data_IF_515065075664
#
_entry.id   IF_515065075664
#
_cell.length_a   1.000
_cell.length_b   1.000
_cell.length_c   1.000
_cell.angle_alpha   90.00
_cell.angle_beta   90.00
_cell.angle_gamma   90.00
#
_symmetry.space_group_name_H-M   'P 1'
#
loop_
_entity.id
_entity.type
_entity.pdbx_description
1 polymer ?
#
# COMPACT_ATOMS: atom_id res chain seq x y z
N UNK A 1 -2.77 -27.00 -11.90
CA UNK A 1 -3.53 -25.69 -10.76
C UNK A 1 -2.24 -25.47 -10.22
N UNK A 2 -1.85 -24.27 -9.61
CA UNK A 2 -1.06 -23.29 -8.69
C UNK A 2 -1.36 -23.19 -7.39
N UNK A 3 -0.62 -24.08 -6.85
CA UNK A 3 -1.11 -24.01 -5.37
C UNK A 3 -0.14 -23.15 -4.18
N UNK A 4 -0.86 -21.37 -3.56
CA UNK A 4 0.20 -20.93 -3.07
C UNK A 4 -0.56 -20.85 -1.71
N UNK A 5 1.01 -20.82 -0.44
CA UNK A 5 0.69 -20.76 0.60
C UNK A 5 1.39 -19.04 1.08
N UNK A 6 -0.21 -18.29 1.42
CA UNK A 6 0.42 -16.80 1.86
C UNK A 6 0.36 -16.82 3.46
N UNK A 7 1.85 -16.06 3.67
CA UNK A 7 1.97 -15.62 5.11
C UNK A 7 2.08 -13.80 5.14
N UNK A 8 0.48 -14.26 6.01
CA UNK A 8 0.16 -12.18 5.91
C UNK A 8 -0.88 -12.26 7.06
N UNK A 9 -1.08 -10.90 7.70
CA UNK A 9 -2.58 -10.84 8.00
C UNK A 9 -3.57 -10.70 7.15
N UNK A 10 -4.47 -11.18 7.74
CA UNK A 10 -6.01 -11.37 6.97
C UNK A 10 -6.74 -10.85 7.50
N UNK A 11 -7.70 -10.25 7.18
CA UNK A 11 -8.71 -9.47 7.63
C UNK A 11 -9.60 -11.17 8.31
N UNK A 12 -10.43 -9.98 9.61
CA UNK A 12 -10.93 -10.70 10.75
C UNK A 12 -13.03 -11.24 10.12
N UNK A 13 -13.64 -12.57 9.92
CA UNK A 13 -14.97 -12.57 9.44
C UNK A 13 -15.93 -11.24 10.34
N UNK A 14 -15.37 -11.38 11.48
CA UNK A 14 -16.25 -10.62 12.31
C UNK A 14 -15.86 -9.25 12.45
N UNK A 15 -15.86 -8.33 11.60
CA UNK A 15 -15.55 -6.83 11.15
C UNK A 15 -15.20 -6.49 12.24
N UNK A 16 -15.79 -6.02 13.77
CA UNK A 16 -15.32 -5.89 15.00
C UNK A 16 -14.30 -5.79 15.21
N UNK A 17 -13.13 -6.43 14.66
CA UNK A 17 -11.85 -7.08 14.98
C UNK A 17 -11.38 -5.45 14.05
N UNK A 18 -10.79 -4.53 15.12
CA UNK A 18 -9.76 -3.40 15.06
C UNK A 18 -9.31 -3.53 13.74
N UNK A 19 -9.38 -2.27 12.86
CA UNK A 19 -8.88 -2.24 11.40
C UNK A 19 -7.82 -2.80 10.94
N UNK A 20 -8.18 -3.49 10.03
CA UNK A 20 -7.05 -4.65 9.43
C UNK A 20 -5.98 -3.22 8.56
N UNK A 21 -5.08 -3.75 8.62
CA UNK A 21 -3.51 -3.20 8.12
C UNK A 21 -4.24 -2.68 6.84
N UNK A 22 -3.58 -2.05 5.92
CA UNK A 22 -3.55 -1.75 4.53
C UNK A 22 -3.07 -3.34 3.83
N UNK A 23 -2.01 -4.23 4.15
CA UNK A 23 -1.55 -5.31 3.58
C UNK A 23 -2.31 -6.31 4.21
N UNK A 24 -3.40 -6.43 5.02
CA UNK A 24 -4.69 -7.58 5.38
C UNK A 24 -5.61 -7.23 4.18
N UNK A 25 -5.89 -6.13 4.21
CA UNK A 25 -6.87 -6.14 2.65
C UNK A 25 -6.36 -6.10 1.60
N UNK A 26 -5.13 -5.65 1.21
CA UNK A 26 -4.08 -6.26 0.27
C UNK A 26 -4.20 -7.63 0.01
N UNK A 27 -4.29 -8.40 0.99
CA UNK A 27 -3.62 -10.01 0.77
C UNK A 27 -5.24 -10.53 0.63
N UNK A 28 -6.36 -9.94 1.26
CA UNK A 28 -7.42 -10.69 1.10
C UNK A 28 -7.63 -10.40 -0.45
N UNK A 29 -7.63 -9.34 -0.70
CA UNK A 29 -8.16 -9.01 -2.44
C UNK A 29 -7.25 -9.87 -3.63
N UNK A 30 -5.67 -9.41 -2.97
CA UNK A 30 -4.74 -10.54 -4.22
C UNK A 30 -5.48 -12.08 -3.44
N UNK A 31 -5.80 -12.44 -2.64
CA UNK A 31 -6.11 -13.62 -2.50
C UNK A 31 -7.13 -14.35 -3.07
N UNK A 32 -8.24 -13.14 -3.13
CA UNK A 32 -9.47 -13.65 -4.02
C UNK A 32 -9.11 -13.62 -5.69
N UNK A 33 -8.27 -12.36 -5.76
CA UNK A 33 -8.20 -12.31 -7.40
C UNK A 33 -7.28 -13.34 -7.88
N UNK A 34 -6.53 -13.60 -7.37
CA UNK A 34 -5.76 -15.17 -7.53
C UNK A 34 -6.90 -16.30 -7.15
N UNK A 35 -7.15 -16.72 -6.66
CA UNK A 35 -8.75 -17.76 -6.28
C UNK A 35 -9.89 -17.69 -7.66
N UNK A 36 -10.04 -16.79 -8.24
CA UNK A 36 -11.21 -16.03 -8.73
C UNK A 36 -10.58 -16.48 -10.60
N UNK A 37 -9.00 -17.02 -10.63
CA UNK A 37 -8.34 -17.44 -11.59
C UNK A 37 -7.47 -18.94 -11.64
N UNK A 38 -8.34 -19.49 -10.54
CA UNK A 38 -8.11 -21.03 -10.70
C UNK A 38 -7.32 -21.48 -9.78
N UNK A 39 -6.17 -20.12 -9.11
CA UNK A 39 -5.11 -20.31 -7.71
C UNK A 39 -5.37 -21.32 -6.89
N UNK A 40 -5.16 -22.02 -6.03
CA UNK A 40 -5.61 -22.78 -4.94
C UNK A 40 -5.05 -21.78 -3.94
N UNK A 41 -5.46 -21.05 -3.05
CA UNK A 41 -4.79 -20.21 -2.13
C UNK A 41 -4.97 -20.28 -0.53
N UNK A 42 -3.83 -20.25 0.33
CA UNK A 42 -4.30 -21.08 1.73
C UNK A 42 -3.08 -19.97 2.15
N UNK A 43 -4.10 -18.86 3.43
CA UNK A 43 -3.01 -17.66 4.10
C UNK A 43 -2.99 -18.23 5.41
N UNK A 44 -1.78 -18.02 5.83
CA UNK A 44 -0.95 -18.42 7.61
C UNK A 44 -1.08 -16.78 7.94
N UNK A 45 -2.15 -16.45 8.91
CA UNK A 45 -2.19 -15.54 9.05
C UNK A 45 -2.11 -15.70 10.88
N UNK A 46 -2.12 -14.14 11.48
CA UNK A 46 -2.08 -14.18 12.99
C UNK A 46 -3.20 -14.58 13.44
N UNK A 47 -2.94 -14.89 14.66
CA UNK A 47 -3.87 -15.51 16.03
C UNK A 47 -5.04 -13.84 15.94
N UNK A 48 -6.01 -13.72 15.64
CA UNK A 48 -7.15 -12.67 16.57
C UNK A 48 -8.10 -12.97 17.46
N UNK A 49 -8.32 -12.36 18.53
CA UNK A 49 -9.26 -12.73 19.67
C UNK A 49 -10.92 -12.68 18.96
N UNK A 50 -11.09 -13.75 19.05
CA UNK A 50 -12.65 -13.61 18.69
C UNK A 50 -12.45 -14.47 16.83
N UNK A 51 -11.70 -14.69 16.77
CA UNK A 51 -11.65 -15.22 15.53
C UNK A 51 -11.18 -16.83 15.30
N UNK A 52 -11.86 -17.67 14.48
CA UNK A 52 -11.94 -19.30 14.56
C UNK A 52 -10.18 -19.25 14.05
N UNK A 53 -9.90 -20.79 14.30
CA UNK A 53 -8.75 -20.73 14.14
C UNK A 53 -8.28 -21.12 12.78
N UNK A 54 -9.27 -21.76 12.00
CA UNK A 54 -9.70 -21.94 10.63
C UNK A 54 -11.07 -21.40 9.84
N UNK A 55 -10.93 -20.67 8.41
CA UNK A 55 -12.01 -20.29 7.98
C UNK A 55 -11.84 -20.35 6.47
N UNK A 56 -12.60 -20.47 6.24
CA UNK A 56 -12.72 -20.10 4.42
C UNK A 56 -14.02 -18.77 4.20
N UNK A 57 -13.50 -18.14 3.21
CA UNK A 57 -13.42 -17.18 2.52
C UNK A 57 -13.53 -16.34 1.31
N UNK A 58 -14.30 -16.55 0.43
CA UNK A 58 -14.20 -16.16 -0.43
C UNK A 58 -13.25 -17.49 -1.56
N UNK A 59 -13.43 -18.46 -0.91
CA UNK A 59 -12.83 -19.20 -1.85
C UNK A 59 -11.43 -19.97 -1.02
N UNK A 60 -10.46 -18.53 0.10
CA UNK A 60 -9.77 -18.19 0.38
C UNK A 60 -9.55 -19.72 1.57
N UNK A 61 -8.79 -20.48 2.14
CA UNK A 61 -8.59 -20.71 3.06
C UNK A 61 -7.99 -19.90 4.25
N UNK A 62 -8.34 -19.40 5.20
CA UNK A 62 -7.34 -18.79 6.57
C UNK A 62 -7.07 -19.63 7.60
N UNK A 63 -5.69 -20.09 7.92
CA UNK A 63 -5.20 -21.18 9.12
C UNK A 63 -4.55 -19.71 10.53
N UNK A 64 -5.22 -19.18 11.15
CA UNK A 64 -4.65 -18.44 12.00
C UNK A 64 -3.73 -19.22 13.51
N UNK A 65 -2.26 -18.98 12.84
CA UNK A 65 -1.52 -20.41 13.65
C UNK A 65 -0.45 -19.46 14.43
N UNK A 66 -0.07 -18.63 14.59
CA UNK A 66 1.43 -17.31 15.30
C UNK A 66 0.53 -16.28 15.48
N UNK A 67 1.02 -15.94 16.63
CA UNK A 67 1.09 -14.71 17.25
C UNK A 67 2.38 -13.79 16.75
N UNK A 68 1.82 -12.54 17.25
CA UNK A 68 2.97 -11.71 16.77
C UNK A 68 3.82 -11.10 17.41
N UNK A 69 5.39 -10.95 17.40
CA UNK A 69 6.21 -11.21 18.46
C UNK A 69 7.60 -11.88 17.68
N UNK A 70 9.00 -12.16 18.52
CA UNK A 70 10.06 -12.39 18.18
C UNK A 70 10.00 -14.10 17.19
N UNK A 71 8.89 -14.73 17.24
CA UNK A 71 9.17 -16.07 16.80
C UNK A 71 8.11 -15.98 15.73
N UNK A 72 7.16 -14.96 15.58
CA UNK A 72 6.02 -14.80 14.53
C UNK A 72 6.44 -15.46 13.37
N UNK A 73 7.46 -14.57 12.30
CA UNK A 73 7.91 -15.38 11.26
C UNK A 73 8.57 -17.02 11.27
N UNK A 74 9.49 -17.15 12.36
CA UNK A 74 9.89 -19.29 12.26
C UNK A 74 8.14 -19.87 12.50
N UNK A 75 7.24 -19.14 13.35
CA UNK A 75 6.23 -20.06 13.53
C UNK A 75 5.28 -20.34 12.05
N UNK A 76 5.55 -19.28 11.87
CA UNK A 76 4.18 -19.24 10.88
C UNK A 76 5.14 -19.74 9.43
N UNK A 77 6.32 -19.78 9.18
CA UNK A 77 7.21 -20.68 8.34
C UNK A 77 6.69 -21.59 8.35
N UNK A 78 7.30 -21.96 9.54
CA UNK A 78 6.75 -23.67 10.33
C UNK A 78 5.36 -24.20 9.63
N UNK A 79 4.46 -23.27 10.01
CA UNK A 79 3.09 -23.72 9.56
C UNK A 79 3.04 -23.92 7.46
N UNK A 80 3.61 -22.89 6.95
CA UNK A 80 3.61 -22.84 5.61
C UNK A 80 4.34 -23.87 5.35
N UNK A 81 5.43 -24.19 5.57
CA UNK A 81 6.14 -25.62 5.16
C UNK A 81 5.39 -26.60 5.40
N UNK A 82 3.76 -26.55 5.89
CA UNK A 82 3.24 -28.51 6.01
C UNK A 82 2.62 -28.04 5.17
N UNK A 83 2.01 -26.74 4.45
CA UNK A 83 1.67 -26.74 3.52
C UNK A 83 1.71 -27.40 2.36
N UNK A 84 0.48 -28.20 1.43
CA UNK A 84 1.17 -28.69 -0.24
C UNK A 84 1.37 -28.02 -0.87
N UNK A 85 1.38 -26.63 -1.06
CA UNK A 85 1.69 -25.62 -1.59
C UNK A 85 3.48 -25.36 -2.12
N UNK A 86 3.98 -25.54 -3.30
CA UNK A 86 5.17 -25.45 -3.61
C UNK A 86 5.65 -24.07 -2.97
N UNK A 87 4.55 -22.97 -3.94
CA UNK A 87 5.06 -21.31 -3.11
C UNK A 87 4.58 -21.13 -1.98
N UNK A 88 5.65 -20.36 -1.15
CA UNK A 88 5.13 -19.96 -0.11
C UNK A 88 5.53 -18.50 -0.04
N UNK A 89 4.32 -17.38 0.28
CA UNK A 89 4.31 -16.03 -0.54
C UNK A 89 4.00 -15.54 0.72
N UNK A 90 5.48 -14.56 1.10
CA UNK A 90 5.71 -13.70 2.59
C UNK A 90 5.21 -12.73 2.18
N UNK A 91 3.93 -11.76 2.42
CA UNK A 91 3.63 -10.14 2.46
C UNK A 91 4.22 -9.49 3.74
N UNK A 92 5.73 -8.89 3.52
CA UNK A 92 6.42 -8.19 4.34
C UNK A 92 6.52 -6.91 4.69
N UNK A 93 6.57 -6.23 5.72
CA UNK A 93 6.26 -5.19 5.90
C UNK A 93 7.56 -5.27 7.38
N UNK A 94 7.85 -4.26 8.21
CA UNK A 94 8.94 -4.49 9.31
C UNK A 94 7.94 -4.57 10.50
N UNK A 95 6.55 -3.90 10.35
CA UNK A 95 5.95 -4.17 11.59
C UNK A 95 4.58 -4.61 11.85
N UNK A 96 4.61 -5.49 10.43
CA UNK A 96 3.67 -6.47 10.67
C UNK A 96 3.51 -7.66 11.57
N UNK A 97 4.93 -8.06 11.79
CA UNK A 97 4.85 -9.36 12.90
C UNK A 97 5.40 -9.33 13.98
N UNK A 98 5.50 -7.79 14.21
CA UNK A 98 6.06 -7.61 16.09
C UNK A 98 6.87 -6.59 15.77
N UNK A 99 6.84 -5.72 14.75
CA UNK A 99 7.99 -4.43 14.96
C UNK A 99 9.59 -5.11 15.34
N UNK A 100 10.62 -4.23 15.21
CA UNK A 100 12.04 -4.88 15.05
C UNK A 100 12.35 -6.12 15.98
N UNK A 101 11.34 -6.55 16.92
CA UNK A 101 11.86 -8.03 17.65
C UNK A 101 11.50 -8.85 16.93
N UNK A 102 10.67 -8.89 15.40
CA UNK A 102 10.17 -10.11 14.47
C UNK A 102 12.04 -10.28 13.38
N UNK A 103 12.24 -9.47 13.16
CA UNK A 103 13.25 -9.21 11.97
C UNK A 103 14.29 -10.37 12.35
N UNK A 104 14.82 -10.21 13.59
CA UNK A 104 16.06 -11.62 13.71
C UNK A 104 15.61 -12.88 13.18
N UNK A 105 14.19 -13.05 12.86
CA UNK A 105 13.02 -14.25 12.92
C UNK A 105 13.20 -14.13 10.62
N UNK A 106 13.27 -13.21 10.01
CA UNK A 106 13.48 -13.65 8.57
C UNK A 106 14.09 -14.25 8.02
N UNK A 107 15.34 -14.59 8.47
CA UNK A 107 16.20 -15.27 8.19
C UNK A 107 16.37 -16.85 8.07
N UNK A 108 15.70 -17.36 9.65
CA UNK A 108 15.62 -18.41 10.23
C UNK A 108 14.39 -19.17 9.06
N UNK A 109 13.08 -18.20 9.13
CA UNK A 109 11.86 -18.40 8.68
C UNK A 109 12.27 -18.53 7.24
N UNK A 110 13.14 -17.80 5.70
CA UNK A 110 13.05 -18.21 4.30
C UNK A 110 14.31 -19.22 4.50
N UNK A 111 15.18 -19.22 5.62
CA UNK A 111 16.01 -20.61 5.49
C UNK A 111 15.33 -21.95 5.40
N UNK A 112 14.49 -21.84 6.71
CA UNK A 112 13.51 -23.00 6.88
C UNK A 112 12.50 -23.35 5.80
N UNK A 113 12.13 -22.36 4.83
CA UNK A 113 11.00 -22.78 4.04
C UNK A 113 12.01 -22.97 2.33
N UNK A 114 13.24 -22.94 2.69
CA UNK A 114 14.20 -23.06 1.45
C UNK A 114 14.40 -24.91 1.54
N UNK A 115 14.78 -24.91 3.02
CA UNK A 115 15.43 -26.42 3.46
C UNK A 115 14.34 -27.62 3.23
N UNK A 116 13.24 -26.70 3.13
CA UNK A 116 11.57 -27.53 3.44
C UNK A 116 11.34 -28.08 1.90
N UNK A 117 11.94 -27.81 1.13
CA UNK A 117 11.42 -27.90 -0.97
C UNK A 117 10.62 -26.79 -1.09
N UNK A 118 10.26 -25.51 -0.23
CA UNK A 118 9.32 -24.52 -0.82
C UNK A 118 10.28 -23.53 -1.53
N UNK A 119 9.30 -23.12 -2.48
CA UNK A 119 9.82 -21.24 -3.11
C UNK A 119 9.44 -20.28 -2.70
N UNK A 120 9.90 -19.36 -1.66
CA UNK A 120 9.52 -18.69 -0.86
C UNK A 120 9.76 -16.90 -1.88
N UNK A 121 8.91 -16.79 -2.05
CA UNK A 121 8.28 -15.29 -3.04
C UNK A 121 8.19 -14.32 -1.86
N UNK A 122 8.94 -13.23 -1.63
CA UNK A 122 8.58 -12.29 -0.35
C UNK A 122 8.18 -10.82 -1.49
N UNK A 123 6.99 -10.40 -0.97
CA UNK A 123 6.40 -8.79 -1.63
C UNK A 123 6.89 -7.90 -0.19
N UNK A 124 7.48 -6.38 -1.13
CA UNK A 124 8.12 -5.67 0.30
C UNK A 124 7.03 -4.75 0.01
N UNK A 125 6.46 -4.44 0.96
CA UNK A 125 4.87 -3.50 1.14
C UNK A 125 6.06 -2.12 1.41
N UNK A 126 7.57 -2.43 2.27
CA UNK A 126 8.10 -1.11 2.33
C UNK A 126 9.58 -1.26 1.85
N UNK A 127 9.70 -0.52 0.77
CA UNK A 127 11.16 -0.15 0.65
C UNK A 127 11.99 1.30 1.22
N UNK A 128 12.80 1.50 1.89
CA UNK A 128 12.94 2.56 2.73
C UNK A 128 14.57 2.18 2.25
N UNK A 129 14.84 3.41 0.93
CA UNK A 129 16.37 4.17 0.73
C UNK A 129 17.03 4.34 1.95
N UNK A 130 18.20 3.50 2.19
CA UNK A 130 19.05 3.67 3.32
C UNK A 130 19.59 5.12 3.39
N UNK A 131 19.99 5.88 2.64
CA UNK A 131 19.91 7.76 2.55
C UNK A 131 19.09 8.11 3.44
N UNK A 132 17.98 8.04 2.91
CA UNK A 132 16.52 8.48 3.88
C UNK A 132 16.49 8.42 5.30
N UNK A 133 17.15 7.39 5.95
CA UNK A 133 17.55 6.93 7.31
C UNK A 133 18.28 8.37 7.94
N UNK A 134 17.41 9.24 8.56
CA UNK A 134 18.09 10.51 9.38
C UNK A 134 17.60 9.89 10.68
N UNK A 135 17.66 11.18 11.57
CA UNK A 135 17.46 11.40 12.86
C UNK A 135 15.30 11.39 13.04
N UNK A 136 15.21 12.34 11.99
CA UNK A 136 13.83 12.41 11.64
C UNK A 136 13.12 11.34 11.34
N UNK A 137 13.34 10.32 10.37
CA UNK A 137 12.93 9.06 10.03
C UNK A 137 12.78 8.28 11.39
N UNK A 138 13.74 8.47 12.47
CA UNK A 138 14.22 7.31 13.26
C UNK A 138 12.96 7.89 14.65
N UNK A 139 13.08 9.31 14.65
CA UNK A 139 12.24 9.63 15.78
C UNK A 139 10.56 9.67 15.34
N UNK A 140 10.36 9.38 14.41
CA UNK A 140 9.04 9.74 13.37
C UNK A 140 8.24 8.07 13.67
N UNK A 141 9.10 7.12 13.16
CA UNK A 141 9.13 5.38 13.25
C UNK A 141 9.33 5.13 14.69
N UNK A 142 9.41 5.63 15.63
CA UNK A 142 10.14 4.97 17.34
C UNK A 142 11.56 4.27 16.87
N UNK A 143 12.37 4.26 15.94
CA UNK A 143 13.39 3.51 16.12
C UNK A 143 14.68 3.94 17.38
N UNK A 144 14.74 3.12 18.09
CA UNK A 144 15.47 3.17 19.48
C UNK A 144 17.30 3.11 18.68
N UNK A 145 17.43 2.99 17.68
CA UNK A 145 18.77 2.82 17.59
C UNK A 145 19.43 4.24 17.12
N UNK A 146 20.95 4.65 16.98
CA UNK A 146 21.19 5.40 15.85
C UNK A 146 20.63 5.62 14.55
N UNK A 147 20.71 6.45 13.63
CA UNK A 147 20.17 6.47 12.21
C UNK A 147 21.66 5.43 11.73
N UNK A 148 22.67 5.70 11.68
CA UNK A 148 23.54 4.73 11.20
C UNK A 148 23.65 3.32 11.22
N UNK A 149 23.25 2.98 12.20
CA UNK A 149 22.16 1.73 12.44
C UNK A 149 21.63 1.06 12.39
N UNK A 150 20.52 1.54 12.49
CA UNK A 150 19.11 1.83 11.08
C UNK A 150 19.15 1.27 10.01
N UNK A 151 19.95 2.49 9.59
CA UNK A 151 20.42 2.00 7.95
C UNK A 151 21.10 0.57 7.44
N UNK A 152 22.22 0.32 8.18
CA UNK A 152 22.69 -0.93 8.10
C UNK A 152 21.91 -2.11 8.71
N UNK A 153 21.11 -1.87 9.31
CA UNK A 153 19.97 -2.84 9.71
C UNK A 153 19.10 -3.28 8.75
N UNK A 154 18.56 -2.05 7.99
CA UNK A 154 17.51 -1.84 7.00
C UNK A 154 18.30 -2.24 5.70
N UNK A 155 19.22 -2.01 5.15
CA UNK A 155 19.98 -2.12 4.33
C UNK A 155 20.84 -3.95 4.13
N UNK A 156 20.51 -4.19 5.36
CA UNK A 156 20.85 -5.74 5.85
C UNK A 156 20.10 -6.97 5.64
N UNK A 157 18.97 -6.29 5.82
CA UNK A 157 17.61 -7.13 6.02
C UNK A 157 16.97 -7.28 4.25
N UNK A 158 17.06 -5.95 3.96
CA UNK A 158 17.03 -5.95 2.20
C UNK A 158 17.30 -6.88 1.26
N UNK A 159 18.71 -6.63 1.63
CA UNK A 159 19.90 -7.75 1.00
C UNK A 159 19.74 -9.51 1.89
N UNK A 160 19.35 -9.38 2.80
CA UNK A 160 19.45 -10.43 3.52
C UNK A 160 17.69 -11.47 2.61
N UNK A 161 16.75 -10.59 2.73
CA UNK A 161 15.30 -11.26 2.24
C UNK A 161 15.64 -11.35 0.51
N UNK A 162 16.50 -10.74 -0.19
CA UNK A 162 16.55 -10.95 -1.72
C UNK A 162 17.75 -11.78 -1.79
N UNK A 163 18.56 -12.13 -0.90
CA UNK A 163 18.99 -13.50 -1.22
C UNK A 163 18.39 -15.05 -1.14
N UNK A 164 17.77 -14.53 0.09
CA UNK A 164 16.77 -16.32 1.14
C UNK A 164 15.86 -16.40 0.05
N UNK A 165 15.09 -15.33 -0.33
CA UNK A 165 14.02 -15.55 -1.53
C UNK A 165 14.29 -16.29 -2.70
N UNK A 166 13.62 -16.87 -3.01
CA UNK A 166 13.58 -17.11 -4.86
C UNK A 166 12.74 -16.03 -5.63
N UNK A 167 12.05 -15.23 -5.27
CA UNK A 167 11.64 -14.01 -5.63
C UNK A 167 11.11 -12.67 -5.07
N UNK A 168 11.46 -11.80 -5.43
CA UNK A 168 10.71 -10.38 -4.54
C UNK A 168 9.88 -9.68 -5.26
N UNK A 169 8.87 -9.33 -4.90
CA UNK A 169 7.95 -7.95 -5.28
C UNK A 169 8.06 -7.04 -4.77
N UNK A 170 7.82 -5.86 -5.61
CA UNK A 170 8.02 -5.10 -4.95
C UNK A 170 6.59 -3.89 -5.99
N UNK A 171 6.80 -2.94 -5.36
CA UNK A 171 5.24 -2.34 -5.84
C UNK A 171 5.62 -0.93 -6.80
N UNK A 172 6.85 -0.62 -6.94
CA UNK A 172 6.62 0.48 -7.98
C UNK A 172 8.20 0.29 -8.28
N UNK A 173 8.49 0.96 -9.51
CA UNK A 173 10.09 1.03 -10.33
C UNK A 173 10.99 1.99 -9.39
N UNK A 174 11.03 3.13 -8.30
CA UNK A 174 11.99 3.46 -7.59
C UNK A 174 12.19 2.75 -6.77
N UNK A 175 11.62 1.53 -6.29
CA UNK A 175 11.84 0.19 -5.06
C UNK A 175 12.72 -0.92 -5.62
N UNK A 176 12.67 -1.17 -7.27
CA UNK A 176 13.17 -2.04 -7.92
C UNK A 176 14.59 -1.80 -7.71
N UNK A 177 14.69 -0.30 -8.15
CA UNK A 177 16.31 0.27 -8.44
C UNK A 177 17.27 0.14 -6.75
N UNK A 178 15.92 0.09 -5.52
CA UNK A 178 16.84 -0.23 -4.49
C UNK A 178 16.97 -1.65 -3.99
N UNK A 179 15.98 -2.58 -4.91
CA UNK A 179 15.92 -4.01 -4.55
C UNK A 179 16.14 -4.40 -5.66
N UNK A 180 17.64 -4.34 -6.60
CA UNK A 180 17.64 -4.85 -8.22
C UNK A 180 17.49 -6.62 -7.97
N UNK A 181 16.79 -7.07 -9.03
CA UNK A 181 16.04 -8.14 -9.24
C UNK A 181 14.91 -8.73 -8.83
N UNK A 182 14.49 -7.46 -8.50
CA UNK A 182 12.82 -7.34 -7.78
C UNK A 182 11.78 -7.54 -8.93
N UNK A 183 10.43 -8.05 -8.82
CA UNK A 183 9.81 -7.72 -10.12
C UNK A 183 8.22 -6.81 -9.58
N UNK A 184 8.41 -5.86 -10.49
CA UNK A 184 7.49 -4.66 -9.85
C UNK A 184 5.77 -5.37 -10.60
N UNK A 185 4.88 -5.03 -9.53
CA UNK A 185 3.57 -5.23 -9.27
C UNK A 185 3.49 -4.67 -8.72
N UNK A 186 2.36 -3.29 -9.35
CA UNK A 186 1.55 -2.05 -8.91
C UNK A 186 0.63 -3.23 -7.88
N UNK A 187 0.59 -1.64 -7.26
CA UNK A 187 -0.60 -2.04 -6.53
C UNK A 187 -2.08 -2.23 -7.01
N UNK A 188 -3.01 -3.78 -7.01
CA UNK A 188 -4.06 -3.84 -6.94
C UNK A 188 -5.32 -2.56 -7.28
N UNK A 189 -6.17 -2.20 -7.85
CA UNK A 189 -7.13 -1.41 -7.34
C UNK A 189 -8.75 -2.12 -7.55
N UNK A 190 -9.27 -1.32 -6.75
CA UNK A 190 -10.58 -1.58 -6.64
C UNK A 190 -11.15 -0.55 -7.75
N UNK A 191 -11.66 -1.14 -9.04
CA UNK A 191 -12.01 0.04 -10.23
C UNK A 191 -13.62 -0.03 -9.91
N UNK A 192 -13.71 1.33 -9.98
CA UNK A 192 -15.39 1.76 -9.26
C UNK A 192 -16.10 2.16 -10.66
N UNK A 193 -17.26 1.80 -11.18
CA UNK A 193 -18.02 3.15 -12.03
C UNK A 193 -17.75 4.75 -11.81
N UNK A 194 -17.27 5.08 -12.72
CA UNK A 194 -17.54 6.87 -12.64
C UNK A 194 -18.52 7.42 -12.53
N UNK A 195 -18.14 8.33 -11.81
CA UNK A 195 -19.24 8.92 -11.05
C UNK A 195 -20.25 9.82 -12.10
N UNK A 196 -21.40 10.27 -12.23
CA UNK A 196 -21.68 11.08 -13.02
C UNK A 196 -21.29 12.50 -12.41
N UNK A 197 -20.99 13.93 -13.06
CA UNK A 197 -20.68 15.12 -12.66
C UNK A 197 -21.78 15.57 -11.83
N UNK A 198 -22.73 15.76 -12.59
CA UNK A 198 -24.36 16.06 -11.39
C UNK A 198 -24.16 15.36 -10.07
N UNK A 199 -24.27 14.10 -9.87
CA UNK A 199 -23.97 13.23 -9.15
C UNK A 199 -23.12 13.41 -7.79
N UNK A 200 -21.61 13.76 -8.24
CA UNK A 200 -20.16 14.44 -7.67
C UNK A 200 -21.15 15.44 -7.39
N UNK A 201 -21.65 16.42 -8.02
CA UNK A 201 -21.75 17.95 -7.09
C UNK A 201 -23.28 17.73 -6.00
N UNK A 202 -23.96 16.55 -6.20
CA UNK A 202 -25.26 16.55 -5.42
C UNK A 202 -24.30 15.76 -3.82
N UNK A 203 -23.35 15.00 -3.83
CA UNK A 203 -22.29 14.21 -2.90
C UNK A 203 -21.70 15.37 -2.34
N UNK A 204 -21.45 16.48 -3.25
CA UNK A 204 -20.09 17.57 -2.51
C UNK A 204 -21.40 18.32 -1.81
N UNK A 205 -22.33 18.83 -2.19
CA UNK A 205 -23.50 19.64 -1.38
C UNK A 205 -23.25 18.81 -0.36
N UNK A 206 -23.84 17.33 -0.30
CA UNK A 206 -24.50 16.78 1.12
C UNK A 206 -23.23 17.00 1.67
N UNK A 207 -22.01 16.88 2.03
CA UNK A 207 -21.03 16.43 2.41
C UNK A 207 -20.88 18.16 3.07
N UNK A 208 -21.44 19.56 2.76
CA UNK A 208 -21.41 20.40 3.11
C UNK A 208 -20.19 21.79 2.83
N UNK A 209 -19.76 20.69 1.18
CA UNK A 209 -18.98 21.59 0.58
C UNK A 209 -19.11 22.53 -0.56
N UNK A 210 -18.17 23.14 -0.82
CA UNK A 210 -18.34 24.14 -1.80
C UNK A 210 -18.44 23.69 -3.17
N UNK A 211 -19.32 24.00 -4.30
CA UNK A 211 -19.07 23.84 -5.31
C UNK A 211 -18.69 24.65 -6.30
N UNK A 212 -18.42 25.71 -6.03
CA UNK A 212 -18.01 27.09 -6.74
C UNK A 212 -16.52 27.00 -6.19
N UNK A 213 -15.71 26.48 -5.85
CA UNK A 213 -14.33 26.11 -5.00
C UNK A 213 -13.92 24.84 -5.99
N UNK A 214 -12.46 24.85 -6.20
CA UNK A 214 -11.62 23.76 -6.39
C UNK A 214 -12.01 22.56 -4.96
N UNK A 215 -11.52 21.61 -4.85
CA UNK A 215 -12.20 20.84 -3.45
C UNK A 215 -10.64 20.00 -3.42
N UNK A 216 -9.77 20.32 -2.72
CA UNK A 216 -8.60 19.09 -2.69
C UNK A 216 -8.52 18.31 -1.52
N UNK A 217 -8.57 17.03 -1.86
CA UNK A 217 -8.69 16.28 -0.66
C UNK A 217 -7.06 15.39 0.05
N UNK A 218 -7.00 15.25 0.87
CA UNK A 218 -6.36 14.67 1.46
C UNK A 218 -6.44 13.79 2.52
N UNK A 219 -6.33 12.88 1.94
CA UNK A 219 -6.61 11.31 2.90
C UNK A 219 -6.04 10.54 3.05
N UNK A 220 -6.23 9.52 4.54
CA UNK A 220 -5.88 8.37 5.14
C UNK A 220 -5.17 9.07 6.59
N UNK A 221 -4.34 8.21 6.91
CA UNK A 221 -3.55 8.93 8.56
C UNK A 221 -3.07 10.12 8.61
N UNK A 222 -3.11 10.65 9.15
CA UNK A 222 -2.15 11.67 9.88
C UNK A 222 -0.32 11.73 9.66
N UNK A 223 0.18 11.73 9.11
CA UNK A 223 1.61 12.28 9.45
C UNK A 223 2.81 12.81 8.82
N UNK A 224 3.67 13.23 9.79
CA UNK A 224 4.64 13.85 9.30
C UNK A 224 4.92 13.76 7.31
N UNK A 225 5.31 12.42 6.95
CA UNK A 225 5.95 11.89 5.64
C UNK A 225 5.09 12.21 4.87
N UNK A 226 3.73 12.11 4.88
CA UNK A 226 2.90 12.82 4.06
C UNK A 226 3.01 14.54 3.70
N UNK A 227 3.41 15.01 3.89
CA UNK A 227 3.50 16.31 3.98
C UNK A 227 2.72 17.32 3.87
N UNK A 228 1.63 17.03 5.10
CA UNK A 228 0.77 17.33 5.35
C UNK A 228 0.17 19.09 5.47
N UNK A 229 1.45 19.86 5.77
CA UNK A 229 1.64 20.94 5.97
C UNK A 229 2.04 21.85 5.10
N UNK A 230 2.19 20.98 4.27
CA UNK A 230 2.89 21.55 2.88
C UNK A 230 1.44 22.09 2.08
N UNK A 231 0.36 21.15 1.84
CA UNK A 231 -1.03 21.48 1.13
C UNK A 231 -2.01 22.41 2.16
N UNK A 232 -1.51 22.17 3.52
CA UNK A 232 -2.18 23.37 4.47
C UNK A 232 -1.65 24.79 4.18
N UNK A 233 -0.31 25.23 3.81
CA UNK A 233 0.04 26.51 3.78
C UNK A 233 -0.45 26.60 1.88
N UNK A 234 -0.41 25.70 1.42
CA UNK A 234 -0.43 26.11 0.20
C UNK A 234 -2.14 26.44 0.20
N UNK A 235 -2.64 25.80 0.75
CA UNK A 235 -4.43 26.04 0.63
C UNK A 235 -4.67 27.54 1.06
N UNK A 236 -3.83 27.84 2.42
CA UNK A 236 -3.82 29.43 2.62
C UNK A 236 -3.01 30.28 1.84
N UNK A 237 -2.29 30.16 1.10
CA UNK A 237 -1.44 31.32 -0.41
C UNK A 237 -2.70 30.76 -1.21
N UNK A 238 -3.79 30.00 -1.46
CA UNK A 238 -4.50 29.66 -2.75
C UNK A 238 -5.89 30.45 -2.27
N UNK A 239 -5.72 30.81 -0.88
CA UNK A 239 -6.82 31.13 -0.49
C UNK A 239 -8.60 30.73 -1.17
N UNK A 240 -9.63 31.68 -1.46
CA UNK A 240 -10.75 31.58 -1.53
C UNK A 240 -10.88 30.33 -3.07
N UNK A 241 -10.11 29.99 -4.02
CA UNK A 241 -9.84 29.33 -5.11
C UNK A 241 -10.20 27.82 -4.71
N UNK A 242 -9.78 27.55 -3.51
CA UNK A 242 -9.51 26.04 -2.80
C UNK A 242 -9.93 25.93 -1.29
N UNK A 243 -11.12 25.02 -1.30
CA UNK A 243 -11.45 24.10 -0.39
C UNK A 243 -10.57 22.74 -0.19
N UNK A 244 -10.17 22.94 0.98
CA UNK A 244 -8.56 21.54 1.40
C UNK A 244 -9.49 21.07 1.83
N UNK A 245 -9.48 19.55 2.22
CA UNK A 245 -10.03 19.04 3.04
C UNK A 245 -8.71 18.19 3.54
N UNK A 246 -8.73 17.57 5.20
CA UNK A 246 -8.04 16.90 5.37
C UNK A 246 -9.16 15.48 6.06
N UNK A 247 -9.42 14.88 5.03
CA UNK A 247 -10.32 12.65 5.25
C UNK A 247 -8.53 12.30 6.52
N UNK A 248 -8.80 12.34 7.69
CA UNK A 248 -7.65 11.12 8.04
C UNK A 248 -8.25 10.94 9.46
N UNK A 249 -7.77 10.33 10.38
CA UNK A 249 -7.68 10.00 11.74
C UNK A 249 -6.21 10.32 12.19
N UNK A 250 -5.96 10.01 13.70
CA UNK A 250 -4.60 9.53 14.61
C UNK A 250 -4.39 8.61 13.48
N UNK A 251 -3.00 8.07 13.77
CA UNK A 251 -2.63 6.69 13.05
C UNK A 251 -3.09 5.97 14.26
N UNK A 252 -3.59 4.31 13.84
CA UNK A 252 -4.13 3.72 14.71
C UNK A 252 -2.80 3.31 15.91
N UNK A 253 -1.83 3.75 15.55
CA UNK A 253 -0.56 2.87 16.61
C UNK A 253 -0.69 4.51 17.44
N UNK A 254 -1.32 4.92 17.65
CA UNK A 254 -1.71 6.63 19.03
C UNK A 254 -2.68 6.14 18.93
N UNK A 255 -2.63 5.56 20.88
CA UNK A 255 -3.94 4.93 21.54
C UNK A 255 -4.87 6.43 21.93
N UNK A 256 -4.69 7.64 22.10
CA UNK A 256 -5.45 8.22 22.35
C UNK A 256 -5.05 9.78 22.38
N UNK A 257 -4.13 10.44 21.53
CA UNK A 257 -3.54 11.49 21.31
C UNK A 257 -2.27 11.91 20.73
N UNK A 258 -2.79 12.36 19.40
CA UNK A 258 -2.23 12.46 18.50
C UNK A 258 -1.10 14.30 18.36
N UNK A 259 -0.65 14.30 18.96
CA UNK A 259 0.22 15.83 19.34
C UNK A 259 0.06 16.53 17.40
N UNK A 260 0.52 15.97 16.67
CA UNK A 260 0.99 16.22 15.06
C UNK A 260 -0.52 16.64 14.79
N UNK A 261 -1.57 15.73 14.87
CA UNK A 261 -3.07 16.25 14.30
C UNK A 261 -3.36 17.37 15.01
N UNK A 262 -3.34 17.12 16.55
CA UNK A 262 -3.91 18.44 17.13
C UNK A 262 -3.06 19.60 16.94
N UNK A 263 -1.69 19.31 16.53
CA UNK A 263 -1.10 21.14 16.23
C UNK A 263 -1.57 21.26 14.74
N UNK A 264 -1.67 20.55 13.96
CA UNK A 264 -2.30 20.76 12.74
C UNK A 264 -3.79 21.64 12.55
N UNK A 265 -4.48 20.59 13.41
CA UNK A 265 -5.83 21.53 13.29
C UNK A 265 -5.81 22.97 14.21
N UNK A 266 -4.64 23.12 15.48
CA UNK A 266 -5.27 24.18 16.05
C UNK A 266 -4.05 24.98 14.44
N UNK A 267 -3.10 25.55 14.03
CA UNK A 267 -2.48 26.26 12.94
C UNK A 267 -3.33 26.89 11.93
N UNK A 268 -4.46 25.69 11.31
CA UNK A 268 -5.07 25.64 10.51
C UNK A 268 -6.53 24.96 10.28
N UNK A 269 -7.25 25.12 11.34
CA UNK A 269 -8.33 25.08 11.51
C UNK A 269 -9.24 25.94 10.54
N UNK A 270 -8.60 27.37 11.10
CA UNK A 270 -9.84 28.32 9.60
C UNK A 270 -8.80 27.86 8.10
N UNK A 271 -8.08 27.35 8.21
CA UNK A 271 -7.54 27.13 6.67
C UNK A 271 -8.39 25.93 5.93
N UNK A 272 -8.23 24.75 6.54
CA UNK A 272 -8.57 23.37 5.92
C UNK A 272 -10.08 23.03 6.67
N UNK A 273 -10.85 22.04 6.17
CA UNK A 273 -12.51 21.20 6.64
C UNK A 273 -10.93 19.61 7.09
N UNK A 274 -11.00 19.59 8.24
CA UNK A 274 -10.53 18.65 9.39
C UNK A 274 -11.78 17.57 9.48
N UNK A 275 -11.90 16.60 8.93
CA UNK A 275 -12.81 15.17 8.76
C UNK A 275 -12.94 14.24 9.98
N UNK A 276 -11.86 14.19 10.26
CA UNK A 276 -11.00 13.15 11.12
C UNK A 276 -11.42 11.46 10.30
N UNK A 277 -11.36 10.87 11.25
CA UNK A 277 -11.73 9.27 10.76
C UNK A 277 -12.93 9.16 9.82
N UNK A 278 -12.69 8.91 8.27
CA UNK A 278 -13.86 8.60 7.58
C UNK A 278 -13.83 6.58 7.59
N UNK A 279 -15.19 6.46 8.11
CA UNK A 279 -15.72 5.49 7.80
C UNK A 279 -15.66 4.79 6.40
N UNK A 280 -15.37 3.21 6.11
CA UNK A 280 -15.18 2.59 4.92
C UNK A 280 -16.30 2.67 3.87
N UNK A 281 -17.94 2.81 4.72
CA UNK A 281 -19.17 3.02 3.28
C UNK A 281 -18.81 4.49 2.58
N UNK A 282 -18.37 5.51 3.55
CA UNK A 282 -18.40 7.08 3.36
C UNK A 282 -16.90 7.49 2.36
N UNK A 283 -16.02 6.40 2.18
CA UNK A 283 -14.69 6.40 1.64
C UNK A 283 -15.25 7.44 -0.13
N UNK A 284 -16.11 6.03 -0.74
CA UNK A 284 -16.44 6.66 -1.94
C UNK A 284 -16.82 7.86 -2.43
N UNK A 285 -17.65 8.41 -1.83
CA UNK A 285 -18.55 9.58 -1.30
C UNK A 285 -17.16 10.89 -1.19
N UNK A 286 -16.13 10.72 -0.70
CA UNK A 286 -15.26 11.61 -0.08
C UNK A 286 -14.16 12.04 -1.48
N UNK A 287 -14.07 10.49 -2.29
CA UNK A 287 -13.20 10.96 -3.43
C UNK A 287 -14.01 11.18 -4.21
N UNK A 288 -15.83 11.09 -4.80
CA UNK A 288 -16.65 11.31 -5.46
C UNK A 288 -16.77 13.04 -5.40
N UNK A 289 -16.45 13.55 -4.62
CA UNK A 289 -16.88 15.15 -3.76
C UNK A 289 -15.12 15.96 -4.81
N UNK A 290 -14.18 15.08 -4.37
CA UNK A 290 -12.84 15.68 -4.83
C UNK A 290 -12.18 16.08 -5.99
N UNK A 291 -12.78 17.50 -6.37
CA UNK A 291 -11.94 17.45 -7.99
C UNK A 291 -10.30 17.14 -7.85
N UNK A 292 -9.61 17.05 -6.78
CA UNK A 292 -8.45 16.53 -7.00
C UNK A 292 -7.77 15.99 -5.02
N UNK A 293 -6.99 14.27 -5.52
CA UNK A 293 -6.44 14.26 -4.36
C UNK A 293 -5.25 14.79 -4.44
N UNK A 294 -4.61 15.19 -3.07
CA UNK A 294 -3.11 16.10 -3.09
C UNK A 294 -2.35 15.34 -1.73
N UNK A 295 -1.16 14.64 -3.29
CA UNK A 295 -0.22 13.98 -1.74
C UNK A 295 1.01 14.56 -2.10
N UNK A 296 1.44 15.28 -1.44
CA UNK A 296 2.44 16.37 -1.25
C UNK A 296 3.68 15.41 -0.76
N UNK A 297 3.91 14.16 -0.97
CA UNK A 297 4.56 13.11 0.18
C UNK A 297 5.79 13.92 -0.25
N UNK A 298 7.11 14.18 0.68
CA UNK A 298 8.35 14.66 0.48
C UNK A 298 9.27 13.25 0.39
N UNK A 299 8.84 12.13 0.89
CA UNK A 299 9.78 10.77 0.96
C UNK A 299 9.16 9.99 0.86
N UNK A 300 8.00 9.10 -0.41
CA UNK A 300 7.88 7.64 -0.24
C UNK A 300 8.69 6.59 0.14
N UNK A 301 8.45 6.15 1.33
CA UNK A 301 8.69 4.46 1.62
C UNK A 301 8.12 3.42 1.23
N UNK A 302 6.71 3.68 1.25
CA UNK A 302 5.76 2.57 0.57
C UNK A 302 4.73 3.11 -0.41
N UNK A 303 4.12 2.62 -1.59
CA UNK A 303 3.13 2.50 -2.33
C UNK A 303 1.92 3.19 -1.64
N UNK A 304 1.50 4.36 -1.84
CA UNK A 304 0.18 5.18 -0.74
C UNK A 304 -1.20 4.31 -1.84
N UNK A 305 -1.61 3.56 -0.63
CA UNK A 305 -3.10 3.47 -0.77
C UNK A 305 -3.72 4.56 -0.78
N UNK A 306 -3.81 6.19 -0.64
CA UNK A 306 -4.41 6.62 -1.27
C UNK A 306 -4.57 7.13 -2.44
N UNK A 307 -3.21 6.97 -3.04
CA UNK A 307 -2.87 7.01 -4.60
C UNK A 307 -3.64 5.83 -5.22
N UNK A 308 -3.81 4.33 -4.76
CA UNK A 308 -4.51 3.79 -5.49
C UNK A 308 -5.77 3.65 -5.31
N UNK A 309 -6.37 4.10 -3.81
CA UNK A 309 -8.04 4.59 -3.86
C UNK A 309 -8.70 5.47 -4.73
N UNK A 310 -7.67 6.54 -5.23
CA UNK A 310 -7.97 7.71 -6.00
C UNK A 310 -8.08 6.83 -7.68
N UNK A 311 -7.07 6.48 -7.91
CA UNK A 311 -7.19 5.83 -9.32
C UNK A 311 -8.13 4.94 -9.06
N UNK A 312 -8.50 4.17 -8.76
CA UNK A 312 -9.95 3.48 -8.65
C UNK A 312 -10.97 3.39 -8.47
N UNK A 313 -10.89 4.93 -7.69
CA UNK A 313 -12.25 5.90 -7.93
C UNK A 313 -12.47 6.94 -8.93
N UNK A 314 -11.40 6.93 -9.65
CA UNK A 314 -11.11 8.08 -11.32
C UNK A 314 -11.13 9.63 -10.35
N UNK A 315 -10.91 9.39 -9.19
CA UNK A 315 -10.49 11.05 -8.85
C UNK A 315 -9.21 11.40 -9.37
N UNK A 316 -9.05 12.94 -9.83
CA UNK A 316 -7.83 12.94 -10.38
C UNK A 316 -6.33 13.03 -9.44
N UNK A 317 -5.14 12.95 -9.76
CA UNK A 317 -4.00 12.81 -8.70
C UNK A 317 -3.23 13.88 -8.72
N UNK A 318 -2.92 14.99 -7.85
CA UNK A 318 -1.70 15.54 -7.85
C UNK A 318 -0.84 14.70 -6.94
N UNK A 319 0.25 15.05 -7.09
CA UNK A 319 1.33 14.17 -6.04
C UNK A 319 2.71 14.73 -6.51
N UNK A 320 3.52 14.57 -5.53
CA UNK A 320 5.25 15.17 -5.34
C UNK A 320 6.34 14.31 -6.58
N UNK A 321 7.16 14.96 -7.21
CA UNK A 321 7.84 14.01 -8.00
C UNK A 321 8.36 12.33 -7.73
N UNK A 322 8.80 12.62 -6.11
CA UNK A 322 9.29 11.64 -5.57
C UNK A 322 8.43 10.36 -5.53
N UNK A 323 7.05 10.33 -5.21
CA UNK A 323 5.99 9.59 -5.18
C UNK A 323 5.55 9.80 -6.74
N UNK A 324 5.54 10.25 -7.86
CA UNK A 324 5.35 9.94 -9.17
C UNK A 324 6.60 9.03 -9.34
N UNK A 325 7.59 9.06 -9.51
CA UNK A 325 8.59 7.99 -9.91
C UNK A 325 8.40 7.26 -8.68
N UNK A 326 7.82 6.75 -8.14
CA UNK A 326 8.10 5.47 -6.99
C UNK A 326 6.93 4.77 -7.81
N UNK A 327 5.37 5.98 -8.18
CA UNK A 327 4.33 4.80 -8.54
C UNK A 327 4.00 5.05 -10.39
N UNK A 328 5.40 5.59 -10.79
CA UNK A 328 5.49 5.58 -12.33
C UNK A 328 4.12 6.20 -12.50
N UNK A 329 3.91 7.87 -12.27
CA UNK A 329 2.58 8.92 -12.43
C UNK A 329 3.64 9.53 -13.77
N UNK A 330 2.53 9.81 -14.68
CA UNK A 330 3.17 10.68 -15.51
C UNK A 330 3.34 12.27 -14.70
N UNK A 331 4.25 13.04 -15.93
CA UNK A 331 4.38 14.80 -15.68
C UNK A 331 3.39 15.10 -15.29
N UNK A 332 2.19 15.13 -15.63
CA UNK A 332 0.79 16.10 -15.40
C UNK A 332 0.15 15.54 -14.19
N UNK A 333 0.41 14.54 -13.53
CA UNK A 333 0.27 14.02 -12.26
C UNK A 333 1.49 14.67 -10.77
N UNK A 334 2.38 15.35 -11.65
CA UNK A 334 3.38 15.60 -10.74
C UNK A 334 3.32 17.79 -10.23
N UNK A 335 2.98 17.59 -8.93
CA UNK A 335 3.14 19.15 -8.68
C UNK A 335 4.36 19.49 -7.69
N UNK A 336 5.02 20.75 -8.09
CA UNK A 336 5.69 21.40 -6.44
C UNK A 336 5.40 20.84 -5.59
N UNK A 337 6.32 20.88 -4.51
CA UNK A 337 5.99 20.60 -2.99
C UNK A 337 6.32 21.77 -2.20
N UNK A 338 6.55 23.00 -2.65
CA UNK A 338 6.75 23.77 -2.25
C UNK A 338 5.57 24.82 -1.92
N UNK A 339 5.19 25.28 -1.16
CA UNK A 339 3.83 25.79 -0.74
C UNK A 339 3.01 26.93 -1.62
N UNK A 340 3.97 27.93 -2.33
CA UNK A 340 4.02 28.40 -3.06
C UNK A 340 3.89 28.10 -5.17
N UNK A 341 4.45 26.97 -5.22
CA UNK A 341 4.54 26.32 -5.98
C UNK A 341 3.38 25.56 -6.14
N UNK A 342 2.91 25.17 -5.38
CA UNK A 342 1.79 23.52 -5.12
C UNK A 342 0.75 24.73 -5.50
N UNK A 343 0.41 26.40 -4.39
CA UNK A 343 -0.75 27.06 -4.09
C UNK A 343 -1.07 27.26 -5.95
N UNK A 344 -0.07 27.78 -6.45
CA UNK A 344 0.06 27.95 -8.27
C UNK A 344 -0.70 26.65 -8.86
N UNK A 345 -0.25 25.52 -8.83
CA UNK A 345 -0.88 24.29 -9.19
C UNK A 345 -2.46 24.21 -9.06
N UNK A 346 -2.77 24.16 -7.92
CA UNK A 346 -4.32 24.08 -7.33
C UNK A 346 -4.77 25.52 -7.79
N UNK A 347 -4.50 26.56 -7.97
CA UNK A 347 -5.36 27.35 -8.78
C UNK A 347 -5.80 28.07 -10.14
N UNK A 348 -4.46 27.20 -10.62
CA UNK A 348 -4.73 26.97 -12.57
C UNK A 348 -5.40 25.81 -12.72
N UNK A 349 -5.64 24.68 -11.66
CA UNK A 349 -6.93 23.50 -11.70
C UNK A 349 -7.93 24.18 -11.39
N UNK A 350 -8.51 25.60 -10.54
CA UNK A 350 -9.31 26.37 -10.40
C UNK A 350 -9.93 26.98 -11.05
N UNK A 351 -9.08 27.46 -12.18
CA UNK A 351 -9.57 28.31 -12.97
C UNK A 351 -9.49 27.71 -14.72
N UNK A 352 -8.86 26.88 -14.71
CA UNK A 352 -8.82 25.64 -15.99
C UNK A 352 -9.17 24.49 -15.90
N UNK A 353 -10.72 24.07 -16.55
CA UNK A 353 -11.27 23.33 -16.90
C UNK A 353 -10.63 22.17 -17.70
N UNK A 354 -9.48 22.72 -18.86
CA UNK A 354 -8.54 21.83 -19.84
C UNK A 354 -7.53 21.10 -18.73
N UNK A 355 -7.22 21.75 -17.75
CA UNK A 355 -5.96 21.29 -17.10
C UNK A 355 -6.88 20.41 -16.69
N UNK A 356 -8.27 20.62 -15.60
CA UNK A 356 -8.40 19.43 -14.68
C UNK A 356 -9.13 18.25 -15.40
N UNK A 357 -9.14 18.21 -16.61
CA UNK A 357 -9.34 17.22 -17.79
C UNK A 357 -8.42 16.54 -18.02
N UNK A 358 -7.05 17.31 -18.44
CA UNK A 358 -6.02 16.73 -18.54
C UNK A 358 -5.76 15.90 -17.62
N UNK A 359 -5.80 16.34 -16.50
CA UNK A 359 -5.21 15.51 -15.14
C UNK A 359 -6.17 14.40 -14.79
N UNK A 360 -7.18 14.47 -14.70
CA UNK A 360 -8.07 13.33 -14.76
C UNK A 360 -7.98 12.54 -16.07
N UNK A 361 -7.49 12.54 -17.14
CA UNK A 361 -7.29 11.60 -18.35
C UNK A 361 -5.77 11.17 -18.26
N UNK A 362 -4.96 11.36 -17.52
CA UNK A 362 -3.63 11.22 -17.22
C UNK A 362 -3.97 9.99 -15.79
N UNK A 363 -4.53 10.56 -14.84
CA UNK A 363 -5.03 9.25 -13.80
C UNK A 363 -5.78 8.81 -14.63
N UNK A 364 -6.38 8.07 -15.12
CA UNK A 364 -7.78 7.46 -15.79
C UNK A 364 -6.49 6.43 -17.01
N UNK A 365 -5.65 6.88 -17.22
CA UNK A 365 -4.95 6.17 -18.40
C UNK A 365 -3.87 5.55 -17.16
N UNK A 366 -3.27 5.62 -16.17
CA UNK A 366 -2.21 5.36 -15.39
C UNK A 366 -3.53 4.27 -14.42
N UNK A 367 -4.57 3.83 -14.08
CA UNK A 367 -5.08 3.73 -13.98
C UNK A 367 -5.78 1.57 -14.30
N UNK A 368 -5.36 2.05 -15.98
CA UNK A 368 -5.51 0.83 -16.51
C UNK A 368 -4.17 -0.14 -16.50
N UNK A 369 -4.96 -1.26 -16.71
CA UNK A 369 -3.68 -2.63 -16.61
C UNK A 369 -3.72 -2.90 -14.59
N UNK A 370 -4.51 -2.09 -13.23
CA UNK A 370 -4.10 -2.64 -12.55
C UNK A 370 -4.88 -2.46 -11.86
N UNK A 371 -6.31 -3.39 -12.60
CA UNK A 371 -6.92 -3.91 -11.79
C UNK A 371 -6.06 -5.09 -10.40
N UNK A 372 -7.30 -5.95 -9.76
CA UNK A 372 -6.53 -6.54 -8.58
C UNK A 372 -6.36 -8.32 -9.87
N UNK A 373 -7.40 -8.21 -10.63
CA UNK A 373 -6.99 -9.38 -11.56
C UNK A 373 -5.91 -9.49 -12.41
N UNK A 374 -5.31 -7.87 -12.86
CA UNK A 374 -3.76 -7.65 -13.36
C UNK A 374 -2.86 -7.95 -12.95
N UNK A 375 -3.07 -7.71 -11.27
CA UNK A 375 -2.10 -8.25 -10.15
C UNK A 375 -1.96 -9.53 -9.93
N UNK A 376 -3.06 -9.80 -10.14
CA UNK A 376 -3.47 -11.68 -9.94
C UNK A 376 -2.64 -12.21 -10.99
N UNK A 377 -3.05 -12.20 -12.51
CA UNK A 377 -2.33 -12.20 -13.35
C UNK A 377 -0.66 -12.46 -13.61
N UNK A 378 -0.07 -10.89 -13.00
CA UNK A 378 1.35 -10.77 -13.04
C UNK A 378 2.16 -11.85 -12.23
N UNK A 379 1.20 -11.87 -10.73
CA UNK A 379 1.69 -12.89 -9.51
C UNK A 379 1.92 -14.73 -10.52
N UNK A 380 0.13 -14.89 -10.51
CA UNK A 380 0.10 -16.58 -11.93
C UNK A 380 1.66 -16.39 -12.63
N UNK A 381 1.82 -15.53 -13.46
CA UNK A 381 3.19 -15.59 -14.38
C UNK A 381 4.59 -15.86 -13.76
N UNK A 382 4.65 -15.10 -12.37
CA UNK A 382 5.78 -14.76 -11.82
C UNK A 382 5.55 -16.25 -10.84
N UNK A 383 4.85 -16.75 -10.33
CA UNK A 383 4.98 -18.34 -9.74
C UNK A 383 5.25 -19.14 -10.80
N UNK A 384 4.14 -18.91 -12.06
CA UNK A 384 5.12 -20.08 -12.81
C UNK A 384 6.37 -20.35 -13.34
N UNK A 385 7.00 -19.01 -13.91
CA UNK A 385 8.48 -18.28 -14.06
C UNK A 385 9.03 -19.29 -12.56
N UNK A 386 8.80 -19.15 -11.65
CA UNK A 386 9.66 -19.60 -10.22
C UNK A 386 9.40 -21.04 -10.44
N UNK A 387 8.57 -21.65 -10.52
CA UNK A 387 7.94 -22.85 -10.37
C UNK A 387 9.16 -23.89 -11.61
N UNK A 388 9.33 -23.02 -13.01
CA UNK A 388 9.73 -23.82 -14.37
C UNK A 388 11.51 -23.82 -13.31
N UNK A 389 11.32 -22.88 -13.34
CA UNK A 389 13.28 -22.23 -12.72
C UNK A 389 13.55 -23.51 -11.91
N UNK A 390 13.06 -23.60 -10.97
CA UNK A 390 13.02 -25.32 -10.14
C UNK A 390 12.90 -25.81 -10.36
N UNK A 391 12.23 -26.80 -11.41
CA UNK A 391 12.10 -27.95 -11.73
C UNK A 391 13.06 -28.73 -12.16
N UNK A 392 13.19 -29.98 -11.23
CA UNK A 392 14.52 -31.20 -11.76
C UNK A 392 14.50 -31.54 -13.16
N UNK A 393 16.06 -31.18 -13.32
CA UNK A 393 16.39 -31.55 -15.26
C UNK A 393 15.92 -32.62 -15.45
N UNK A 394 15.51 -33.48 -14.80
CA UNK A 394 15.14 -35.21 -14.90
C UNK A 394 13.33 -35.02 -15.89
N UNK A 395 12.55 -33.83 -15.08
CA UNK A 395 11.74 -33.76 -15.90
C UNK A 395 11.68 -32.76 -16.83
N UNK A 396 12.68 -31.69 -17.14
CA UNK A 396 12.45 -30.94 -18.55
C UNK A 396 12.57 -31.42 -19.59
N UNK A 397 13.29 -33.14 -19.62
CA UNK A 397 13.26 -33.28 -21.06
C UNK A 397 12.48 -34.01 -21.70
N UNK A 398 10.78 -34.55 -20.69
CA UNK A 398 10.08 -35.22 -20.95
C UNK A 398 8.97 -34.26 -21.90
N UNK A 399 8.80 -33.39 -21.29
CA UNK A 399 7.99 -32.04 -21.97
C UNK A 399 8.09 -31.67 -23.71
N UNK A 400 9.70 -32.15 -24.04
CA UNK A 400 10.21 -31.95 -25.73
C UNK A 400 9.83 -32.65 -26.71
N UNK A 401 9.98 -34.10 -26.26
CA UNK A 401 9.34 -34.95 -27.00
C UNK A 401 7.52 -35.16 -27.42
N UNK A 402 6.76 -34.53 -27.14
CA UNK A 402 5.52 -35.12 -27.26
C UNK A 402 4.62 -33.66 -27.50
N UNK A 403 5.65 -32.47 -28.19
CA UNK A 403 5.03 -31.98 -28.95
C UNK A 403 4.94 -32.18 -30.60
#
# INVERSE_FOLDING_TARGET
MIDVTMVAPYPGQHRRAKLPSGVAAYTERLSTALTNQGVAVKVIAPEVEGEPKRSRVDGVTVERSFRRGARALPTAAGAARRSGAPIVHLQFETFLYGGPSSVPGVAPALANLRTGGKLPVVTLHQVVDPSDVDKEFTQVHRVRVPPTVARLGLSGLQRLVRRLSVSTVVHGQSFEVLVPGSVVVPLGLDVADPVPLETAREIKRSLGLRTDRLTALCFGFLSPYKGIERALEAAAIAGDSVELVIAGGSHPRLASRDPYADDLRRRFGDVARFVGYVPEPEVADWFAAADVLLLPYPRPFASSGPFAQALGFGTPVLCSESLARCVGAPEAMVAPTDPPGLARRLRQLASDPEQLLALTTATQALARGRSWEDAARRHIALYEEVIDAHRPVSRRVRTRESG
#
